data_IF_499562600565
#
_entry.id   IF_499562600565
#
_cell.length_a   1.000
_cell.length_b   1.000
_cell.length_c   1.000
_cell.angle_alpha   90.00
_cell.angle_beta   90.00
_cell.angle_gamma   90.00
#
_symmetry.space_group_name_H-M   'P 1'
#
loop_
_entity.id
_entity.type
_entity.pdbx_description
1 polymer ?
#
# COMPACT_ATOMS: atom_id res chain seq x y z
N UNK A 1 6.33 -1.64 5.54
CA UNK A 1 5.40 -1.83 5.76
C UNK A 1 4.27 -1.41 4.78
N UNK A 2 2.80 -1.85 5.47
CA UNK A 2 2.25 -0.80 4.49
C UNK A 2 0.88 -0.33 5.77
N UNK A 3 0.55 0.63 5.26
CA UNK A 3 -0.96 1.34 5.54
C UNK A 3 -2.05 1.90 5.13
N UNK A 4 -3.30 1.76 5.81
CA UNK A 4 -4.42 1.92 4.83
C UNK A 4 -4.73 3.64 5.18
N UNK A 5 -5.36 4.41 4.93
CA UNK A 5 -5.69 5.88 5.17
C UNK A 5 -4.90 6.82 5.78
N UNK A 6 -5.12 6.86 7.04
CA UNK A 6 -4.22 7.70 7.73
C UNK A 6 -3.24 7.01 8.31
N UNK A 7 -3.83 5.34 8.78
CA UNK A 7 -2.59 4.52 8.97
C UNK A 7 -1.95 4.32 10.52
N UNK A 8 -0.40 4.65 10.90
CA UNK A 8 -0.12 4.58 12.00
C UNK A 8 -0.14 6.30 12.77
N UNK A 9 -0.95 7.13 11.62
CA UNK A 9 -0.87 8.97 12.35
C UNK A 9 -1.86 8.85 12.84
N UNK A 10 -3.02 8.04 12.82
CA UNK A 10 -4.00 7.74 13.72
C UNK A 10 -3.71 7.57 15.25
N UNK A 11 -2.42 6.97 15.20
CA UNK A 11 -2.09 6.89 17.25
C UNK A 11 -1.79 8.11 17.86
N UNK A 12 -1.39 9.16 16.83
CA UNK A 12 -1.00 10.00 17.51
C UNK A 12 -2.25 11.36 17.24
N UNK A 13 -3.60 11.08 17.18
CA UNK A 13 -4.66 11.70 17.38
C UNK A 13 -5.47 11.24 18.44
N UNK A 14 -6.77 11.86 18.91
CA UNK A 14 -8.21 12.04 19.51
C UNK A 14 -8.80 11.32 19.11
N UNK A 15 -9.46 9.92 19.24
CA UNK A 15 -10.62 9.44 18.72
C UNK A 15 -11.74 10.69 18.25
N UNK A 16 -12.17 11.47 18.20
CA UNK A 16 -12.85 12.63 17.86
C UNK A 16 -12.25 13.39 16.58
N UNK A 17 -11.03 13.06 16.08
CA UNK A 17 -9.85 13.77 15.13
C UNK A 17 -9.34 12.67 13.93
N UNK A 18 -9.67 11.10 14.57
CA UNK A 18 -9.38 10.21 13.35
C UNK A 18 -10.74 9.11 13.10
N UNK A 19 -11.66 9.62 12.92
CA UNK A 19 -13.43 9.18 12.63
C UNK A 19 -13.33 10.17 11.45
N UNK A 20 -14.32 9.75 10.37
CA UNK A 20 -14.41 10.29 8.99
C UNK A 20 -15.69 10.53 9.27
N UNK A 21 -16.42 11.35 8.52
CA UNK A 21 -17.94 12.37 9.30
C UNK A 21 -18.21 12.55 7.76
N UNK A 22 -19.77 12.65 7.96
CA UNK A 22 -20.57 12.94 6.78
C UNK A 22 -21.09 14.11 6.48
N UNK A 23 -21.25 14.75 5.73
CA UNK A 23 -21.86 16.13 5.22
C UNK A 23 -23.26 15.92 4.53
N UNK A 24 -24.03 17.06 4.39
CA UNK A 24 -24.97 17.08 3.02
C UNK A 24 -24.32 16.85 1.50
N UNK A 25 -22.90 16.62 1.28
CA UNK A 25 -22.12 16.70 -0.01
C UNK A 25 -21.67 15.79 0.04
N UNK A 26 -21.65 14.87 1.27
CA UNK A 26 -21.19 13.22 0.91
C UNK A 26 -20.22 13.28 2.04
N UNK A 27 -19.37 12.44 2.44
CA UNK A 27 -18.00 11.92 3.33
C UNK A 27 -16.84 13.20 3.46
N UNK A 28 -16.33 14.10 3.96
CA UNK A 28 -16.09 14.56 4.20
C UNK A 28 -13.82 14.58 4.37
N UNK A 29 -14.21 13.55 4.82
CA UNK A 29 -12.23 13.38 5.13
C UNK A 29 -12.63 11.48 4.82
N UNK A 30 -11.42 10.87 4.16
CA UNK A 30 -11.04 9.77 3.86
C UNK A 30 -9.85 8.96 4.58
N UNK A 31 -9.82 9.06 5.76
CA UNK A 31 -9.26 8.94 6.49
C UNK A 31 -8.97 6.91 7.10
N UNK A 32 -10.19 6.44 6.93
CA UNK A 32 -9.96 5.03 6.56
C UNK A 32 -9.93 4.28 4.97
N UNK A 33 -9.07 5.71 4.26
CA UNK A 33 -8.39 5.18 3.01
C UNK A 33 -8.97 4.00 2.09
N UNK A 34 -10.78 4.83 2.43
CA UNK A 34 -11.71 3.77 1.66
C UNK A 34 -12.25 2.33 1.71
N UNK A 35 -11.66 2.31 2.89
CA UNK A 35 -12.18 0.39 3.17
C UNK A 35 -12.61 0.59 5.04
N UNK A 36 -13.72 0.39 5.27
CA UNK A 36 -13.97 0.45 6.63
C UNK A 36 -14.55 -1.51 7.01
N UNK A 37 -13.71 -2.24 8.06
CA UNK A 37 -14.48 -3.40 8.22
C UNK A 37 -14.71 -4.26 7.35
N UNK A 38 -12.96 -4.49 5.96
CA UNK A 38 -12.81 -5.26 4.87
C UNK A 38 -13.97 -4.76 4.19
N UNK A 39 -14.68 -3.77 3.86
CA UNK A 39 -15.40 -3.37 2.79
C UNK A 39 -15.20 -1.74 2.13
N UNK A 40 -15.08 -1.53 0.63
CA UNK A 40 -15.35 -0.28 0.46
C UNK A 40 -16.35 1.01 0.23
N UNK A 41 -15.73 1.57 1.42
CA UNK A 41 -17.07 2.58 1.24
C UNK A 41 -17.54 3.79 0.17
N UNK A 42 -16.78 3.52 -1.40
CA UNK A 42 -17.14 4.74 -2.00
C UNK A 42 -15.84 5.29 -2.49
N UNK A 43 -15.30 5.46 -1.42
CA UNK A 43 -13.92 6.59 -1.70
C UNK A 43 -12.93 5.78 -2.51
N UNK A 44 -11.99 6.84 -2.77
CA UNK A 44 -10.88 6.14 -3.25
C UNK A 44 -10.19 5.29 -2.05
N UNK A 45 -9.52 4.32 -2.25
CA UNK A 45 -8.68 3.42 -1.71
C UNK A 45 -7.57 3.97 -1.69
N UNK A 46 -7.20 4.64 -0.40
CA UNK A 46 -5.36 5.04 -0.67
C UNK A 46 -4.42 3.90 0.30
N UNK A 47 -3.62 3.60 -0.14
CA UNK A 47 -2.52 3.25 0.33
C UNK A 47 -1.04 3.72 -0.08
N UNK A 48 -0.30 2.92 1.78
CA UNK A 48 1.42 3.88 1.85
C UNK A 48 2.24 2.79 1.90
N UNK A 49 3.06 2.25 0.90
CA UNK A 49 3.99 1.43 1.42
C UNK A 49 5.42 2.24 1.73
N UNK A 50 6.31 1.64 2.78
CA UNK A 50 7.46 2.11 3.04
C UNK A 50 8.28 1.22 2.26
N UNK A 51 9.37 0.83 1.80
CA UNK A 51 10.22 0.11 1.02
C UNK A 51 12.08 0.48 1.53
N UNK A 52 11.97 -0.44 1.95
CA UNK A 52 13.23 -0.87 2.56
C UNK A 52 14.57 -0.23 1.79
N UNK A 53 15.57 1.31 2.09
CA UNK A 53 16.04 0.96 0.92
C UNK A 53 17.30 -0.23 0.82
N UNK A 54 18.17 -0.10 -0.08
CA UNK A 54 19.08 -0.78 -1.04
C UNK A 54 20.24 -1.41 0.17
N UNK A 55 20.35 -2.23 0.57
CA UNK A 55 21.25 -2.73 1.69
C UNK A 55 22.93 -2.45 1.53
N UNK A 56 22.85 -2.60 0.14
CA UNK A 56 24.48 -2.36 -0.41
C UNK A 56 25.07 -0.45 -0.64
N UNK A 57 24.45 0.13 0.12
CA UNK A 57 24.80 1.60 0.57
C UNK A 57 26.15 1.37 1.39
N UNK A 58 27.23 1.99 0.98
CA UNK A 58 28.40 2.22 1.44
C UNK A 58 28.93 2.94 2.51
N UNK A 59 27.88 3.70 3.64
CA UNK A 59 27.63 4.66 4.47
C UNK A 59 27.70 3.86 5.76
N UNK A 60 27.94 2.96 5.70
CA UNK A 60 28.34 2.07 7.17
C UNK A 60 29.48 0.84 6.68
N UNK A 61 30.08 0.77 7.85
CA UNK A 61 31.17 -0.13 8.01
C UNK A 61 30.65 -1.52 7.65
N UNK A 62 30.99 -2.36 7.38
CA UNK A 62 31.46 -3.76 7.49
C UNK A 62 31.95 -4.69 8.07
N UNK A 63 31.61 -5.94 8.46
CA UNK A 63 32.70 -6.81 9.32
C UNK A 63 33.18 -8.00 8.28
N UNK A 64 34.01 -7.94 8.59
CA UNK A 64 34.54 -9.43 8.13
C UNK A 64 34.89 -10.55 9.03
N UNK A 65 33.80 -11.18 8.18
CA UNK A 65 33.97 -12.86 9.28
C UNK A 65 34.85 -13.63 9.30
N UNK A 66 36.02 -13.62 8.51
CA UNK A 66 37.13 -14.60 8.33
C UNK A 66 37.99 -13.89 9.30
N UNK A 67 38.44 -12.68 8.92
CA UNK A 67 39.68 -11.77 9.71
C UNK A 67 38.99 -11.24 11.25
N UNK A 68 37.67 -11.12 11.92
CA UNK A 68 37.16 -10.94 12.65
C UNK A 68 37.40 -9.50 12.41
N UNK A 69 37.54 -8.50 11.59
CA UNK A 69 37.92 -6.75 11.83
C UNK A 69 37.01 -6.55 11.02
N UNK A 70 36.94 -5.08 11.29
CA UNK A 70 35.86 -4.38 10.76
C UNK A 70 36.26 -3.98 8.80
N UNK A 71 35.90 -3.84 8.32
CA UNK A 71 36.10 -3.63 6.80
C UNK A 71 35.70 -2.67 6.25
N UNK A 72 35.39 -2.34 5.48
CA UNK A 72 35.07 -1.41 4.12
C UNK A 72 33.87 -2.22 3.00
N UNK A 73 32.93 -1.84 2.86
CA UNK A 73 32.07 -2.67 2.10
C UNK A 73 32.24 -2.85 0.71
N UNK A 74 32.01 -4.34 0.37
CA UNK A 74 32.12 -4.04 -1.19
C UNK A 74 31.40 -3.30 -2.08
N UNK A 75 32.22 -2.92 -3.36
CA UNK A 75 31.67 -1.99 -4.01
C UNK A 75 30.33 -3.15 -4.87
N UNK A 76 28.96 -3.13 -4.83
CA UNK A 76 28.37 -4.00 -5.55
C UNK A 76 27.60 -3.21 -6.34
N UNK A 77 27.58 -3.30 -7.71
CA UNK A 77 26.48 -2.59 -8.67
C UNK A 77 25.07 -2.87 -8.25
N UNK A 78 24.44 -1.82 -7.76
CA UNK A 78 22.78 -1.75 -7.35
C UNK A 78 22.42 -0.60 -7.79
N UNK A 79 20.66 -0.87 -7.84
CA UNK A 79 19.75 0.39 -8.23
C UNK A 79 20.20 1.54 -7.38
N UNK A 80 19.94 3.04 -7.84
CA UNK A 80 20.06 3.54 -6.55
C UNK A 80 18.87 4.13 -5.53
N UNK A 81 17.56 3.43 -6.40
CA UNK A 81 16.26 3.63 -5.44
C UNK A 81 15.42 2.28 -6.15
N UNK A 82 14.69 1.40 -5.23
CA UNK A 82 14.18 0.41 -5.83
C UNK A 82 12.83 0.79 -5.33
N UNK A 83 12.40 2.00 -5.45
CA UNK A 83 10.61 2.51 -5.15
C UNK A 83 10.19 2.85 -6.31
N UNK A 84 10.69 2.85 -7.37
CA UNK A 84 9.75 3.22 -9.11
C UNK A 84 9.23 1.74 -9.56
N UNK A 85 9.79 0.86 -8.96
CA UNK A 85 9.58 -0.53 -9.08
C UNK A 85 9.07 -1.32 -8.36
N UNK A 86 8.99 -1.16 -7.08
CA UNK A 86 8.30 -1.64 -5.86
C UNK A 86 6.89 -0.63 -6.04
N UNK A 87 6.45 0.56 -6.69
CA UNK A 87 5.24 1.12 -7.06
C UNK A 87 4.58 0.19 -7.90
N UNK A 88 4.84 -0.70 -9.26
CA UNK A 88 4.69 -0.79 -10.01
C UNK A 88 3.82 -2.63 -9.75
N UNK A 89 4.66 -3.11 -8.69
CA UNK A 89 4.65 -4.11 -8.04
C UNK A 89 2.85 -4.25 -7.24
N UNK A 90 3.16 -3.78 -6.31
CA UNK A 90 2.17 -2.82 -5.28
C UNK A 90 0.92 -2.40 -6.08
N UNK A 91 1.21 -1.72 -7.04
CA UNK A 91 -0.05 -0.98 -7.67
C UNK A 91 -0.72 -2.15 -8.77
N UNK A 92 0.13 -3.60 -9.01
CA UNK A 92 -0.46 -4.85 -9.57
C UNK A 92 -1.33 -5.42 -8.47
N UNK A 93 -0.32 -5.67 -7.31
CA UNK A 93 -0.95 -6.55 -6.15
C UNK A 93 -2.83 -6.20 -5.57
N UNK A 94 -2.44 -4.12 -5.58
CA UNK A 94 -4.11 -3.97 -5.41
C UNK A 94 -5.24 -4.10 -6.21
N UNK A 95 -4.52 -4.11 -7.49
CA UNK A 95 -5.62 -4.15 -8.79
C UNK A 95 -5.88 -5.65 -8.68
N UNK A 96 -5.17 -6.62 -8.60
CA UNK A 96 -5.18 -7.95 -8.20
C UNK A 96 -6.16 -8.03 -7.40
N UNK A 97 -6.31 -8.30 -6.24
CA UNK A 97 -7.01 -7.70 -4.89
C UNK A 97 -8.04 -7.50 -5.03
N UNK A 98 -8.25 -5.89 -5.69
CA UNK A 98 -9.79 -5.43 -6.06
C UNK A 98 -10.75 -6.19 -7.51
N UNK A 99 -9.71 -6.43 -8.12
CA UNK A 99 -10.10 -7.82 -9.00
C UNK A 99 -11.16 -8.99 -8.46
N UNK A 100 -10.28 -9.86 -7.96
CA UNK A 100 -10.77 -10.68 -6.93
C UNK A 100 -12.06 -10.33 -6.31
N UNK A 101 -12.06 -8.88 -5.18
CA UNK A 101 -13.30 -9.25 -4.30
C UNK A 101 -14.14 -8.89 -5.55
N UNK A 102 -14.15 -7.87 -6.67
CA UNK A 102 -14.94 -7.64 -7.77
C UNK A 102 -15.69 -8.79 -7.95
N UNK A 103 -14.79 -9.90 -8.61
CA UNK A 103 -15.39 -10.83 -9.23
C UNK A 103 -16.13 -11.97 -8.34
N UNK A 104 -15.78 -12.14 -6.97
CA UNK A 104 -16.40 -12.73 -6.04
C UNK A 104 -17.68 -12.19 -6.46
N UNK A 105 -18.06 -10.55 -5.71
CA UNK A 105 -19.37 -9.75 -5.29
C UNK A 105 -19.92 -10.29 -6.81
N UNK A 106 -19.51 -9.95 -7.82
CA UNK A 106 -20.82 -10.16 -8.96
C UNK A 106 -20.66 -11.52 -9.49
N UNK A 107 -20.09 -12.45 -9.14
CA UNK A 107 -20.01 -13.87 -9.76
C UNK A 107 -20.10 -14.02 -11.18
N UNK A 108 -18.75 -13.58 -11.93
CA UNK A 108 -18.19 -14.04 -13.34
C UNK A 108 -17.31 -14.16 -13.64
N UNK A 109 -16.71 -15.09 -14.89
CA UNK A 109 -15.60 -15.14 -15.53
C UNK A 109 -15.58 -14.40 -16.84
N UNK A 110 -16.20 -14.18 -17.28
CA UNK A 110 -16.40 -13.30 -18.38
C UNK A 110 -16.66 -11.76 -17.92
N UNK A 111 -15.61 -11.00 -18.60
CA UNK A 111 -15.35 -9.41 -18.45
C UNK A 111 -16.80 -8.78 -19.05
N UNK A 112 -17.63 -9.42 -20.23
CA UNK A 112 -18.52 -8.44 -20.44
C UNK A 112 -20.08 -8.53 -19.48
N UNK A 113 -20.08 -9.62 -18.75
CA UNK A 113 -20.94 -10.38 -17.76
C UNK A 113 -20.74 -9.09 -16.41
N UNK A 114 -19.25 -9.53 -16.18
CA UNK A 114 -19.08 -8.53 -15.14
C UNK A 114 -18.78 -7.04 -15.01
N UNK A 115 -19.29 -5.96 -16.50
CA UNK A 115 -19.02 -5.00 -16.70
C UNK A 115 -20.59 -5.08 -16.63
N UNK A 116 -21.98 -5.62 -17.61
CA UNK A 116 -23.12 -5.67 -17.25
C UNK A 116 -23.49 -5.74 -15.69
N UNK A 117 -23.70 -6.58 -15.01
CA UNK A 117 -23.38 -6.44 -13.56
C UNK A 117 -23.24 -5.41 -12.51
N UNK A 118 -21.91 -5.02 -12.70
CA UNK A 118 -21.68 -3.44 -12.33
C UNK A 118 -22.28 -2.80 -12.64
N UNK A 119 -22.79 -2.05 -14.10
CA UNK A 119 -24.03 -1.12 -14.32
C UNK A 119 -24.98 -1.23 -13.73
N UNK A 120 -25.21 -2.25 -13.12
CA UNK A 120 -26.76 -2.15 -12.52
C UNK A 120 -26.25 -2.43 -10.65
N UNK A 121 -25.20 -1.82 -10.16
CA UNK A 121 -25.36 -1.33 -9.10
C UNK A 121 -25.18 0.05 -9.01
#
# INVERSE_FOLDING_TARGET
GVEIGDGFSLADKNGSDSVDFFTESGRKTNRAGGIEGGISDGEDIVLRCAVKPVPTCRLNETFDLATKKAGEPSNVRSDVCVVPSAMIVARAEVLIATLSAVTERLGSDRIADLIKRYKKL
#
